data_IF_673897828719
#
_entry.id   IF_673897828719
#
_cell.length_a   1.000
_cell.length_b   1.000
_cell.length_c   1.000
_cell.angle_alpha   90.00
_cell.angle_beta   90.00
_cell.angle_gamma   90.00
#
_symmetry.space_group_name_H-M   'P 1'
#
loop_
_entity.id
_entity.type
_entity.pdbx_description
1 polymer ?
#
# COMPACT_ATOMS: atom_id res chain seq x y z
N UNK A 1 -15.85 3.37 -15.45
CA UNK A 1 -14.58 3.42 -15.05
C UNK A 1 -13.54 4.69 -13.96
N UNK A 2 -12.92 4.25 -12.87
CA UNK A 2 -12.49 5.03 -11.94
C UNK A 2 -11.47 6.29 -12.65
N UNK A 3 -11.85 7.88 -12.81
CA UNK A 3 -10.87 8.98 -13.08
C UNK A 3 -9.56 8.65 -12.96
N UNK A 4 -9.54 8.24 -11.52
CA UNK A 4 -8.36 7.90 -11.20
C UNK A 4 -7.18 7.19 -11.90
N UNK A 5 -7.56 5.56 -11.96
CA UNK A 5 -7.12 4.81 -12.62
C UNK A 5 -6.63 5.18 -14.20
N UNK A 6 -7.58 5.82 -14.67
CA UNK A 6 -7.55 5.95 -15.92
C UNK A 6 -6.05 7.19 -15.95
N UNK A 7 -6.04 8.35 -15.26
CA UNK A 7 -5.14 8.83 -15.01
C UNK A 7 -3.60 8.63 -14.66
N UNK A 8 -3.79 7.32 -14.03
CA UNK A 8 -2.30 6.49 -13.64
C UNK A 8 -1.98 5.92 -14.62
N UNK A 9 -3.05 5.01 -15.76
CA UNK A 9 -2.70 4.42 -16.84
C UNK A 9 -1.91 5.46 -17.64
N UNK A 10 -2.45 6.66 -17.97
CA UNK A 10 -2.11 7.61 -18.72
C UNK A 10 -0.85 8.04 -18.17
N UNK A 11 -0.42 8.19 -17.16
CA UNK A 11 0.91 8.54 -16.89
C UNK A 11 2.14 7.49 -16.97
N UNK A 12 1.62 6.35 -16.86
CA UNK A 12 2.64 4.83 -17.38
C UNK A 12 2.96 4.80 -18.72
N UNK A 13 1.43 4.86 -19.28
CA UNK A 13 1.57 5.05 -20.83
C UNK A 13 2.17 5.99 -21.54
N UNK A 14 2.07 7.06 -21.48
CA UNK A 14 2.69 8.62 -21.66
C UNK A 14 3.86 8.74 -21.18
N UNK A 15 4.39 8.18 -20.29
CA UNK A 15 6.06 9.19 -19.21
C UNK A 15 6.85 7.79 -18.82
N UNK A 16 6.32 6.98 -18.09
CA UNK A 16 6.80 5.94 -17.89
C UNK A 16 7.81 5.09 -18.70
N UNK A 17 6.71 4.70 -19.42
CA UNK A 17 7.09 3.62 -20.43
C UNK A 17 8.09 4.12 -21.82
N UNK A 18 7.51 5.27 -21.77
CA UNK A 18 8.76 6.13 -22.74
C UNK A 18 10.13 6.39 -22.14
N UNK A 19 10.48 6.25 -21.25
CA UNK A 19 11.99 6.14 -20.72
C UNK A 19 12.50 4.93 -20.29
N UNK A 20 13.62 4.45 -20.15
CA UNK A 20 14.53 3.22 -20.46
C UNK A 20 14.74 2.95 -19.40
N UNK A 21 14.90 4.37 -18.33
CA UNK A 21 14.56 3.38 -16.33
C UNK A 21 13.34 3.22 -16.26
N UNK A 22 11.91 4.16 -16.78
CA UNK A 22 10.85 3.59 -16.29
C UNK A 22 9.97 2.42 -16.89
N UNK A 23 10.50 1.76 -18.26
CA UNK A 23 10.60 0.70 -18.47
C UNK A 23 11.35 -0.50 -17.72
N UNK A 24 12.53 -0.24 -17.58
CA UNK A 24 13.29 -1.18 -16.39
C UNK A 24 12.72 -1.24 -15.43
N UNK A 25 12.04 -0.35 -14.90
CA UNK A 25 11.47 -0.52 -13.34
C UNK A 25 10.52 -1.25 -13.69
N UNK A 26 9.11 -0.98 -14.52
CA UNK A 26 7.90 -1.84 -14.71
C UNK A 26 8.36 -3.31 -15.28
N UNK A 27 9.47 -3.28 -15.76
CA UNK A 27 9.75 -5.35 -16.11
C UNK A 27 9.85 -5.22 -15.30
N UNK A 28 10.91 -4.76 -14.10
CA UNK A 28 11.14 -5.87 -12.82
C UNK A 28 9.98 -5.91 -11.94
N UNK A 29 9.52 -4.54 -11.98
CA UNK A 29 8.01 -4.31 -10.98
C UNK A 29 6.91 -5.20 -11.45
N UNK A 30 6.55 -5.56 -12.75
CA UNK A 30 5.55 -6.70 -13.38
C UNK A 30 6.34 -8.04 -12.60
N UNK A 31 7.99 -8.60 -12.98
CA UNK A 31 8.14 -9.76 -12.61
C UNK A 31 8.22 -9.97 -11.24
N UNK A 32 8.34 -9.10 -10.25
CA UNK A 32 8.21 -9.72 -9.03
C UNK A 32 6.88 -9.48 -9.05
N UNK A 33 6.26 -8.89 -9.33
CA UNK A 33 4.34 -8.44 -8.40
C UNK A 33 3.71 -9.80 -9.44
N UNK A 34 3.95 -10.02 -10.79
CA UNK A 34 3.17 -11.04 -10.57
C UNK A 34 3.99 -12.59 -11.17
N UNK A 35 4.72 -12.78 -10.18
CA UNK A 35 5.28 -14.12 -9.47
C UNK A 35 5.03 -14.16 -8.47
N UNK A 36 4.17 -13.81 -7.49
CA UNK A 36 3.51 -14.05 -6.32
C UNK A 36 2.19 -13.59 -6.18
N UNK A 37 1.37 -12.62 -6.72
CA UNK A 37 0.25 -11.91 -7.06
C UNK A 37 -0.86 -13.21 -7.60
N UNK A 38 -0.53 -14.16 -8.58
CA UNK A 38 -1.57 -15.01 -8.60
C UNK A 38 -1.83 -16.35 -7.78
N UNK A 39 -0.55 -16.64 -7.10
CA UNK A 39 -1.02 -17.45 -5.75
C UNK A 39 -1.65 -16.91 -4.85
N UNK A 40 -1.46 -15.59 -4.07
CA UNK A 40 -1.79 -14.70 -2.82
C UNK A 40 -3.66 -14.69 -3.80
N UNK A 41 -3.97 -14.77 -4.99
CA UNK A 41 -5.18 -14.21 -5.25
C UNK A 41 -6.33 -15.27 -5.09
N UNK A 42 -5.59 -16.68 -5.60
CA UNK A 42 -5.84 -18.02 -5.23
C UNK A 42 -6.18 -18.42 -3.66
N UNK A 43 -5.25 -18.09 -3.01
CA UNK A 43 -5.27 -18.15 -1.56
C UNK A 43 -6.33 -17.64 -1.07
N UNK A 44 -6.29 -15.95 -1.20
CA UNK A 44 -7.40 -15.41 -0.87
C UNK A 44 -8.66 -16.15 -1.27
N UNK A 45 -9.18 -16.56 -2.09
CA UNK A 45 -10.27 -16.84 -2.74
C UNK A 45 -10.76 -18.05 -2.06
N UNK A 46 -9.55 -19.13 -1.88
CA UNK A 46 -9.86 -20.73 -1.16
C UNK A 46 -10.23 -20.30 0.29
N UNK A 47 -9.49 -19.44 0.71
CA UNK A 47 -9.66 -19.34 2.04
C UNK A 47 -10.15 -17.78 2.98
N UNK A 48 -11.33 -18.00 3.45
CA UNK A 48 -11.87 -16.65 3.83
C UNK A 48 -11.20 -16.18 5.45
N UNK A 49 -10.54 -16.53 5.73
CA UNK A 49 -10.05 -16.36 6.75
C UNK A 49 -8.69 -15.76 6.54
N UNK A 50 -7.46 -16.42 5.44
CA UNK A 50 -6.60 -15.58 5.03
C UNK A 50 -6.73 -14.14 4.14
N UNK A 51 -8.45 -14.27 3.18
CA UNK A 51 -8.63 -12.96 3.35
C UNK A 51 -9.09 -12.00 3.84
N UNK A 52 -9.44 -12.00 5.20
CA UNK A 52 -9.49 -10.93 6.14
C UNK A 52 -8.37 -10.40 6.88
N UNK A 53 -7.30 -11.74 6.94
CA UNK A 53 -6.19 -11.33 7.46
C UNK A 53 -5.47 -10.78 6.38
N UNK A 54 -5.42 -10.56 4.54
CA UNK A 54 -4.79 -9.46 4.48
C UNK A 54 -5.34 -8.32 4.40
N UNK A 55 -7.00 -8.18 3.82
CA UNK A 55 -7.42 -7.04 4.47
C UNK A 55 -7.22 -6.33 5.56
N UNK A 56 -7.06 -6.68 6.63
CA UNK A 56 -6.55 -5.90 8.63
C UNK A 56 -4.91 -5.89 7.93
N UNK A 57 -4.39 -6.35 7.49
CA UNK A 57 -3.46 -6.13 7.16
C UNK A 57 -2.93 -4.75 6.51
N UNK A 58 -3.76 -4.73 5.37
CA UNK A 58 -4.01 -3.88 4.23
C UNK A 58 -4.32 -2.39 4.62
N UNK A 59 -5.02 -2.87 5.75
CA UNK A 59 -6.11 -1.47 6.11
C UNK A 59 -5.37 -0.29 6.83
N UNK A 60 -4.77 -0.07 7.47
CA UNK A 60 -3.67 0.50 7.87
C UNK A 60 -3.39 1.65 6.83
N UNK A 61 -2.74 0.88 5.95
CA UNK A 61 -1.91 1.29 4.88
C UNK A 61 -3.11 2.20 3.51
N UNK A 62 -4.24 1.43 3.45
CA UNK A 62 -5.28 2.05 2.93
C UNK A 62 -5.89 3.15 3.70
N UNK A 63 -6.45 3.31 5.05
CA UNK A 63 -6.23 4.33 5.80
C UNK A 63 -5.40 5.86 5.89
N UNK A 64 -4.05 5.75 5.84
CA UNK A 64 -2.91 6.19 5.47
C UNK A 64 -2.91 7.23 3.96
N UNK A 65 -3.51 6.04 3.05
CA UNK A 65 -3.55 6.71 1.71
C UNK A 65 -4.65 7.42 1.17
N UNK A 66 -5.84 7.19 2.17
CA UNK A 66 -6.83 8.19 2.25
C UNK A 66 -6.83 9.45 3.05
N UNK A 67 -6.21 9.41 3.78
CA UNK A 67 -5.38 10.99 4.48
C UNK A 67 -5.02 11.75 3.26
N UNK A 68 -4.11 11.51 2.41
CA UNK A 68 -4.04 12.36 1.35
C UNK A 68 -5.06 12.97 0.15
N UNK A 69 -6.06 12.28 0.25
CA UNK A 69 -7.43 13.15 -0.34
C UNK A 69 -7.91 14.21 0.38
N UNK A 70 -7.79 14.01 1.52
CA UNK A 70 -8.05 15.14 2.85
C UNK A 70 -7.03 16.76 2.62
N UNK A 71 -5.89 16.38 2.40
CA UNK A 71 -5.07 17.31 2.22
C UNK A 71 -4.58 17.97 0.95
N UNK A 72 -4.80 18.99 1.20
CA UNK A 72 -4.82 19.68 -0.31
C UNK A 72 -2.75 19.92 -0.49
N UNK A 73 -2.49 19.16 -1.68
CA UNK A 73 -0.80 19.15 -2.04
C UNK A 73 -0.34 19.88 -3.15
N UNK A 74 0.22 21.15 -2.69
CA UNK A 74 0.28 22.36 -3.75
C UNK A 74 1.62 22.15 -4.14
N UNK A 75 2.25 21.63 -3.33
CA UNK A 75 3.92 21.12 -4.02
C UNK A 75 4.85 20.39 -3.59
N UNK A 76 5.45 20.07 -4.74
CA UNK A 76 6.44 18.58 -4.83
C UNK A 76 6.89 18.39 -3.16
N UNK A 77 7.30 19.68 -2.51
CA UNK A 77 7.79 19.31 -0.97
C UNK A 77 7.12 18.86 0.13
N UNK A 78 5.93 19.44 0.03
CA UNK A 78 4.70 18.76 0.20
C UNK A 78 4.15 17.33 0.30
N UNK A 79 4.34 17.34 -0.77
CA UNK A 79 4.02 15.77 -1.35
C UNK A 79 5.16 14.54 -0.85
N UNK A 80 6.37 15.25 -0.80
CA UNK A 80 7.75 14.29 -0.22
C UNK A 80 7.40 14.49 1.80
N UNK A 81 7.21 15.57 2.33
CA UNK A 81 6.67 15.81 3.40
C UNK A 81 5.82 14.22 4.18
N UNK A 82 4.49 14.34 3.59
CA UNK A 82 3.27 13.39 3.54
C UNK A 82 3.50 12.65 3.02
N UNK A 83 4.20 12.00 2.23
CA UNK A 83 4.81 10.64 1.71
C UNK A 83 5.91 10.04 2.54
N UNK A 84 6.36 10.85 3.31
CA UNK A 84 7.53 10.39 4.23
C UNK A 84 6.43 10.22 5.61
N UNK A 85 5.57 11.10 6.12
CA UNK A 85 5.11 11.18 7.54
C UNK A 85 4.23 9.94 7.02
N UNK A 86 3.37 9.30 5.96
CA UNK A 86 2.85 8.65 6.08
C UNK A 86 3.24 7.08 6.04
N UNK A 87 4.81 6.91 5.53
CA UNK A 87 5.57 5.92 5.82
C UNK A 87 5.51 5.60 7.13
N UNK A 88 6.26 6.61 7.80
CA UNK A 88 6.47 6.58 9.41
C UNK A 88 5.27 6.08 9.95
N UNK A 89 3.90 6.49 9.58
CA UNK A 89 3.10 6.29 10.24
C UNK A 89 2.33 4.88 10.10
N UNK A 90 2.28 4.52 8.91
CA UNK A 90 2.51 2.93 9.14
C UNK A 90 3.25 2.27 9.32
N UNK A 91 4.84 2.64 9.41
CA UNK A 91 5.25 1.76 10.57
C UNK A 91 5.05 1.95 12.06
N UNK A 92 5.00 2.85 12.15
CA UNK A 92 4.01 3.29 13.60
C UNK A 92 2.97 2.01 13.79
N UNK A 93 2.05 2.24 12.99
CA UNK A 93 0.96 1.10 13.23
C UNK A 93 1.29 -0.43 13.53
N UNK A 94 2.16 -0.97 12.14
CA UNK A 94 2.65 -2.14 12.29
C UNK A 94 3.49 -2.77 13.16
N UNK A 95 3.62 -1.73 14.02
CA UNK A 95 4.72 -2.31 14.98
C UNK A 95 4.16 -1.69 16.37
N UNK A 96 3.44 -0.55 16.79
CA UNK A 96 2.72 -0.63 17.50
C UNK A 96 1.76 -0.70 18.29
N UNK A 97 0.52 -1.31 17.51
CA UNK A 97 -0.73 -1.90 17.30
C UNK A 97 -0.17 -2.90 17.49
N UNK A 98 0.37 -4.14 16.92
CA UNK A 98 0.76 -5.17 17.62
C UNK A 98 1.25 -5.69 18.99
N UNK A 99 2.08 -4.43 19.09
CA UNK A 99 2.93 -4.52 20.40
C UNK A 99 1.87 -4.19 21.91
N UNK A 100 1.27 -3.13 21.29
CA UNK A 100 0.15 -2.50 22.11
C UNK A 100 -1.16 -4.05 22.53
N UNK A 101 -1.55 -4.82 21.44
CA UNK A 101 -2.19 -5.37 21.68
C UNK A 101 -1.55 -6.57 22.47
N UNK A 102 -0.53 -7.11 22.31
CA UNK A 102 0.19 -8.28 23.09
C UNK A 102 0.31 -7.58 24.59
N UNK A 103 0.44 -6.61 24.52
CA UNK A 103 0.41 -6.10 26.15
C UNK A 103 -0.48 -5.94 26.65
N UNK A 104 -1.86 -5.51 26.11
CA UNK A 104 -3.26 -5.49 26.40
C UNK A 104 -3.05 -6.93 26.90
N UNK A 105 -3.69 -8.17 26.27
CA UNK A 105 -3.77 -9.50 26.14
C UNK A 105 -2.94 -10.09 26.95
N UNK A 106 -1.62 -9.42 27.50
CA UNK A 106 -0.90 -9.93 28.59
C UNK A 106 -1.34 -9.37 29.97
N UNK A 107 -1.82 -8.40 29.86
CA UNK A 107 -2.55 -7.70 31.18
C UNK A 107 -3.87 -8.20 31.45
N UNK A 108 -4.70 -8.47 30.46
CA UNK A 108 -6.00 -9.21 31.02
C UNK A 108 -5.95 -11.24 31.27
N UNK A 109 -4.85 -11.35 31.17
CA UNK A 109 -4.90 -12.76 31.19
C UNK A 109 -3.80 -13.43 32.44
N UNK A 110 -2.98 -13.08 32.16
CA UNK A 110 -1.81 -12.76 33.89
C UNK A 110 -2.18 -11.20 34.61
#
# INVERSE_FOLDING_TARGET
MAPQVQFLREIRDNTVMNTQSGTAFMTGFNQVYYSFSPAVADLERENPVFKEAVKVTLTPMLTSLTLLNYVEVDTEEEMLGYGISLILLNIGMYFVAPAAAIVAIKKRFF
#
